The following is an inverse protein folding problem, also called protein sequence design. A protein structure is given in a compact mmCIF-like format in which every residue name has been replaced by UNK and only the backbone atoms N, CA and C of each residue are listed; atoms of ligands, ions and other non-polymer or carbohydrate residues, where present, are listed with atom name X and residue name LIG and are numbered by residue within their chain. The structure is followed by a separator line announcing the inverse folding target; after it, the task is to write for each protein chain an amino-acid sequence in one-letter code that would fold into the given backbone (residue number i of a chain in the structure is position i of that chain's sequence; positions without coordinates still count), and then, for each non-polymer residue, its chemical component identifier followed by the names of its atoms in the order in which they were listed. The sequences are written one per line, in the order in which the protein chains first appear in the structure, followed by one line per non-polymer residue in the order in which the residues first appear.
data_IF_413208066523
#
_entry.id   IF_413208066523
#
_cell.length_a   1.000
_cell.length_b   1.000
_cell.length_c   1.000
_cell.angle_alpha   90.00
_cell.angle_beta   90.00
_cell.angle_gamma   90.00
#
_symmetry.space_group_name_H-M   'P 1'
#
loop_
_entity.id
_entity.type
_entity.pdbx_description
1 polymer ?
#
# COMPACT_ATOMS: atom_id res chain seq x y z
N UNK A 1 -9.95 30.98 37.37
CA UNK A 1 -8.22 31.17 37.60
C UNK A 1 -7.77 31.47 36.44
N UNK A 2 -7.04 32.54 36.51
CA UNK A 2 -6.14 33.46 35.47
C UNK A 2 -4.70 33.25 35.71
N UNK A 3 -4.25 33.15 34.34
CA UNK A 3 -2.92 32.41 34.33
C UNK A 3 -1.83 33.58 35.38
N UNK A 4 -2.21 34.73 36.30
CA UNK A 4 -0.91 35.26 36.45
C UNK A 4 -1.16 34.71 38.27
N UNK A 5 -2.36 33.82 38.48
CA UNK A 5 -2.58 33.28 39.61
C UNK A 5 -1.81 31.68 39.38
N UNK A 6 -1.44 31.40 38.84
CA UNK A 6 -0.64 30.22 38.50
C UNK A 6 0.83 30.26 38.07
N UNK A 7 1.12 32.23 37.77
CA UNK A 7 2.60 32.45 37.84
C UNK A 7 3.03 32.45 39.13
N UNK A 8 1.87 32.90 40.62
CA UNK A 8 2.54 33.32 41.54
C UNK A 8 2.46 32.13 42.36
N UNK A 9 1.77 30.92 41.87
CA UNK A 9 2.22 29.70 42.90
C UNK A 9 3.09 28.93 42.04
N UNK A 10 3.90 29.37 40.84
CA UNK A 10 5.59 28.57 40.79
C UNK A 10 6.91 29.22 41.49
N UNK A 11 6.53 30.21 42.09
CA UNK A 11 7.41 31.26 42.75
C UNK A 11 7.70 30.42 44.45
N UNK A 12 7.20 29.76 44.86
CA UNK A 12 7.32 29.30 46.34
C UNK A 12 6.84 27.76 46.18
N UNK A 13 8.02 27.00 45.04
CA UNK A 13 8.05 25.62 44.80
C UNK A 13 9.64 25.44 45.35
N UNK A 14 9.79 25.24 46.36
CA UNK A 14 11.20 24.66 47.18
C UNK A 14 12.03 23.76 45.27
N UNK A 15 13.20 24.43 45.25
CA UNK A 15 13.96 23.31 44.63
C UNK A 15 14.37 22.09 45.09
N UNK A 16 13.93 20.84 44.25
CA UNK A 16 14.22 19.21 44.55
C UNK A 16 15.32 19.56 45.34
N UNK A 17 15.67 18.79 46.51
CA UNK A 17 16.48 18.23 47.46
C UNK A 17 17.55 17.35 46.94
N UNK A 18 18.81 17.20 46.67
CA UNK A 18 19.44 16.46 46.05
C UNK A 18 19.38 14.95 45.89
N UNK A 19 18.94 14.55 46.88
CA UNK A 19 18.39 13.39 47.29
C UNK A 19 17.45 13.16 46.33
N UNK A 20 16.35 13.96 46.00
CA UNK A 20 15.44 13.55 45.06
C UNK A 20 15.95 14.10 43.59
N UNK A 21 16.92 14.49 42.71
CA UNK A 21 17.86 13.93 42.18
C UNK A 21 19.03 12.68 41.82
N UNK A 22 19.32 12.33 43.29
CA UNK A 22 19.65 11.10 43.46
C UNK A 22 19.27 9.82 43.32
N UNK A 23 17.55 10.04 43.72
CA UNK A 23 16.76 9.08 43.46
C UNK A 23 16.17 9.06 41.94
N UNK A 24 16.31 10.19 41.16
CA UNK A 24 15.93 9.93 39.64
C UNK A 24 17.17 9.57 39.01
N UNK A 25 18.43 9.77 39.17
CA UNK A 25 19.35 9.36 38.20
C UNK A 25 19.64 7.98 39.07
N UNK A 26 19.44 7.28 39.94
CA UNK A 26 19.56 6.10 40.40
C UNK A 26 18.25 5.33 39.79
N UNK A 27 17.13 5.69 39.80
CA UNK A 27 15.41 4.85 38.48
C UNK A 27 15.91 5.12 37.53
N UNK A 28 16.22 6.27 36.49
CA UNK A 28 16.73 6.31 35.59
C UNK A 28 18.17 4.70 34.98
N UNK A 29 19.17 5.09 35.76
CA UNK A 29 20.32 4.00 36.00
C UNK A 29 19.64 2.47 35.74
N UNK A 30 18.39 1.98 36.86
CA UNK A 30 17.87 0.87 36.97
C UNK A 30 17.12 0.76 35.59
N UNK A 31 16.47 1.82 34.93
CA UNK A 31 15.83 1.48 33.89
C UNK A 31 16.36 1.29 32.52
N UNK A 32 17.53 1.86 32.70
CA UNK A 32 18.58 1.88 31.34
C UNK A 32 19.12 0.32 32.10
N UNK A 33 19.62 0.00 32.87
CA UNK A 33 19.95 -1.05 33.26
C UNK A 33 19.08 -2.44 32.30
N UNK A 34 18.85 -2.56 31.25
CA UNK A 34 18.22 -3.57 30.06
C UNK A 34 18.09 -5.01 31.24
N UNK A 35 16.84 -5.43 31.24
CA UNK A 35 16.40 -6.65 31.11
C UNK A 35 16.63 -6.58 29.99
N UNK A 36 17.06 -8.11 29.72
CA UNK A 36 17.09 -9.25 28.83
C UNK A 36 15.74 -9.82 28.98
N UNK A 37 14.66 -9.08 28.65
CA UNK A 37 13.25 -9.75 28.36
C UNK A 37 13.16 -9.63 27.06
N UNK A 38 13.68 -11.30 26.84
CA UNK A 38 13.42 -11.56 25.68
C UNK A 38 11.63 -10.67 24.92
N UNK A 39 11.98 -9.60 24.04
CA UNK A 39 11.01 -8.86 23.46
C UNK A 39 10.69 -9.85 22.46
N UNK A 40 9.25 -10.02 22.88
CA UNK A 40 8.62 -10.89 22.72
C UNK A 40 8.09 -9.92 20.93
N UNK A 41 9.08 -10.11 19.71
CA UNK A 41 8.87 -9.29 18.69
C UNK A 41 7.11 -10.05 18.29
N UNK A 42 6.62 -8.72 18.38
CA UNK A 42 5.26 -9.23 17.74
C UNK A 42 4.87 -9.72 15.79
N UNK A 43 4.65 -11.04 16.39
CA UNK A 43 4.83 -11.77 14.93
C UNK A 43 3.75 -11.43 13.98
N UNK A 44 3.29 -10.08 13.97
CA UNK A 44 2.67 -9.17 12.87
C UNK A 44 3.42 -8.27 11.96
N UNK A 45 3.85 -8.95 11.31
CA UNK A 45 4.88 -8.58 10.09
C UNK A 45 3.09 -8.07 8.99
N UNK A 46 2.88 -6.99 8.52
CA UNK A 46 2.05 -6.67 7.96
C UNK A 46 0.45 -7.63 8.10
N UNK A 47 -0.26 -7.28 8.80
CA UNK A 47 -1.64 -7.60 8.70
C UNK A 47 -2.20 -6.34 7.79
N UNK A 48 -2.03 -6.14 6.86
CA UNK A 48 -3.21 -5.83 5.76
C UNK A 48 -4.92 -6.13 6.49
N UNK A 49 -5.39 -5.53 6.18
CA UNK A 49 -6.94 -6.61 6.76
C UNK A 49 -7.46 -7.34 5.96
N UNK A 50 -7.24 -8.34 5.55
CA UNK A 50 -7.74 -9.22 4.32
C UNK A 50 -9.09 -9.00 4.41
N UNK A 51 -9.86 -8.58 3.73
CA UNK A 51 -11.42 -7.78 3.27
C UNK A 51 -11.78 -9.07 3.15
N UNK A 52 -12.61 -9.81 4.24
CA UNK A 52 -13.37 -10.89 4.45
C UNK A 52 -14.04 -10.77 2.96
N UNK A 53 -14.18 -11.44 2.62
CA UNK A 53 -15.77 -11.28 1.44
C UNK A 53 -16.88 -11.48 2.88
N UNK A 54 -17.36 -10.79 2.76
CA UNK A 54 -18.25 -10.23 3.88
C UNK A 54 -19.22 -10.62 2.56
N UNK A 55 -20.88 -11.51 2.96
CA UNK A 55 -21.72 -12.70 2.70
C UNK A 55 -22.58 -10.90 2.19
N UNK A 56 -22.93 -10.75 1.31
CA UNK A 56 -23.94 -9.82 0.70
C UNK A 56 -24.87 -11.18 -0.10
N UNK A 57 -25.95 -11.20 1.23
CA UNK A 57 -26.87 -11.64 0.55
C UNK A 57 -28.03 -10.85 -0.87
N UNK A 58 -28.14 -11.88 -2.02
CA UNK A 58 -28.68 -11.37 -2.69
C UNK A 58 -30.18 -10.71 -2.09
N UNK A 59 -30.97 -9.66 -2.41
CA UNK A 59 -32.21 -9.37 -2.43
C UNK A 59 -32.88 -8.65 -3.79
N UNK A 60 -33.40 -8.89 -4.75
CA UNK A 60 -33.67 -9.10 -5.76
C UNK A 60 -35.28 -8.18 -5.43
N UNK A 61 -35.39 -7.11 -6.17
CA UNK A 61 -37.26 -6.64 -6.41
C UNK A 61 -37.11 -5.81 -7.68
N UNK A 62 -37.82 -5.92 -8.24
CA UNK A 62 -37.79 -6.01 -9.48
C UNK A 62 -38.31 -3.82 -10.20
N UNK A 63 -38.56 -3.85 -11.51
CA UNK A 63 -39.62 -3.37 -11.93
C UNK A 63 -40.38 -1.81 -11.77
N UNK A 64 -40.14 -1.14 -12.52
CA UNK A 64 -41.18 -0.21 -12.92
C UNK A 64 -40.92 0.61 -14.37
N UNK A 65 -41.56 -0.29 -15.65
CA UNK A 65 -41.96 0.23 -16.38
C UNK A 65 -42.56 1.72 -16.83
N UNK A 66 -42.45 2.92 -17.19
CA UNK A 66 -42.56 3.81 -18.02
C UNK A 66 -42.36 3.72 -19.48
N UNK A 67 -43.25 3.67 -20.12
CA UNK A 67 -43.19 3.70 -21.78
C UNK A 67 -43.43 5.38 -21.79
N UNK A 68 -42.61 6.43 -22.67
CA UNK A 68 -43.39 7.51 -23.22
C UNK A 68 -42.73 7.77 -24.63
N UNK A 69 -43.24 7.41 -25.93
CA UNK A 69 -43.50 7.57 -26.81
C UNK A 69 -43.57 8.52 -27.17
N UNK A 70 -42.76 9.55 -28.07
CA UNK A 70 -43.01 10.65 -29.43
C UNK A 70 -41.73 10.54 -29.92
N UNK A 71 -41.77 10.53 -31.30
CA UNK A 71 -40.59 10.67 -32.43
C UNK A 71 -39.73 12.00 -32.27
N UNK A 72 -38.86 11.74 -32.51
CA UNK A 72 -38.26 12.77 -33.20
C UNK A 72 -36.32 12.00 -33.64
N UNK A 73 -36.72 11.94 -34.87
CA UNK A 73 -35.53 11.73 -35.32
C UNK A 73 -34.08 12.56 -35.58
N UNK A 74 -33.43 12.54 -34.28
CA UNK A 74 -31.83 12.65 -33.86
C UNK A 74 -30.86 11.98 -34.62
N UNK A 75 -30.12 12.47 -35.01
CA UNK A 75 -28.93 11.69 -35.69
C UNK A 75 -28.30 10.94 -34.37
N UNK A 76 -28.27 9.79 -34.64
CA UNK A 76 -27.32 9.21 -33.44
C UNK A 76 -25.84 9.75 -33.80
N UNK A 77 -25.22 10.21 -32.30
CA UNK A 77 -24.20 10.85 -32.39
C UNK A 77 -24.02 9.20 -31.74
N UNK A 78 -22.41 8.76 -32.85
CA UNK A 78 -21.69 8.19 -32.63
C UNK A 78 -20.83 7.54 -31.18
N UNK A 79 -21.28 6.98 -30.44
CA UNK A 79 -20.73 6.67 -29.10
C UNK A 79 -19.29 7.27 -29.47
N UNK A 80 -18.56 8.50 -28.45
CA UNK A 80 -17.46 8.73 -28.45
C UNK A 80 -16.79 7.63 -27.56
N UNK A 81 -15.80 6.81 -28.69
CA UNK A 81 -15.01 5.84 -27.94
C UNK A 81 -14.38 6.98 -26.63
N UNK A 82 -13.88 6.09 -25.60
CA UNK A 82 -13.36 5.96 -24.09
C UNK A 82 -12.34 6.43 -24.73
N UNK A 83 -11.59 7.57 -24.11
CA UNK A 83 -10.04 8.07 -24.33
C UNK A 83 -8.93 7.18 -24.89
N UNK A 84 -8.81 6.86 -25.93
CA UNK A 84 -7.39 6.05 -25.83
C UNK A 84 -6.43 5.87 -24.59
N UNK A 85 -5.78 4.95 -24.34
CA UNK A 85 -4.84 5.22 -23.15
C UNK A 85 -3.30 6.02 -23.46
N UNK A 86 -3.65 6.91 -24.58
CA UNK A 86 -2.67 7.67 -25.03
C UNK A 86 -2.72 9.31 -23.91
N UNK A 87 -4.14 9.41 -23.33
CA UNK A 87 -4.54 10.88 -22.45
C UNK A 87 -4.40 10.50 -21.25
N UNK A 88 -4.01 9.39 -20.58
CA UNK A 88 -3.95 9.16 -18.94
C UNK A 88 -3.18 9.77 -18.75
N UNK A 89 -3.04 10.68 -17.48
CA UNK A 89 -2.37 11.61 -16.77
C UNK A 89 -0.78 10.59 -15.76
N UNK A 90 -2.00 9.26 -15.80
CA UNK A 90 -0.37 8.47 -15.28
C UNK A 90 0.20 7.58 -16.76
N UNK A 91 -0.39 7.77 -17.71
CA UNK A 91 0.90 7.15 -18.68
C UNK A 91 1.79 8.05 -19.30
N UNK A 92 1.29 9.46 -18.81
CA UNK A 92 2.37 11.03 -19.16
C UNK A 92 3.29 10.88 -18.44
N UNK A 93 2.77 10.89 -16.93
CA UNK A 93 3.76 10.45 -15.93
C UNK A 93 4.50 9.73 -15.92
N UNK A 94 4.21 8.31 -16.29
CA UNK A 94 4.96 7.25 -16.40
C UNK A 94 6.11 7.13 -17.27
N UNK A 95 5.65 8.14 -18.60
CA UNK A 95 6.79 8.63 -19.10
C UNK A 95 8.13 9.49 -19.03
N UNK A 96 7.19 10.87 -18.18
CA UNK A 96 8.37 11.61 -17.55
C UNK A 96 8.71 11.04 -16.34
N UNK A 97 8.38 10.30 -15.70
CA UNK A 97 9.60 9.40 -14.82
C UNK A 97 10.87 8.36 -15.39
N UNK A 98 10.31 7.86 -16.66
CA UNK A 98 11.42 7.20 -17.12
C UNK A 98 11.71 8.27 -18.19
N UNK A 99 12.14 9.31 -18.88
CA UNK A 99 12.59 9.89 -19.17
C UNK A 99 13.90 10.84 -18.12
N UNK A 100 13.36 11.33 -17.17
CA UNK A 100 14.06 11.76 -16.47
C UNK A 100 15.43 11.00 -16.09
N UNK A 101 15.42 10.07 -16.11
CA UNK A 101 16.50 9.02 -16.05
C UNK A 101 16.55 8.43 -14.81
N UNK A 102 17.76 7.00 -14.12
CA UNK A 102 18.21 6.76 -13.69
C UNK A 102 19.09 7.57 -12.25
N UNK A 103 18.04 8.11 -11.10
CA UNK A 103 18.40 9.32 -9.76
C UNK A 103 19.69 7.97 -9.38
N UNK A 104 21.35 8.60 -8.82
CA UNK A 104 22.16 8.27 -8.46
C UNK A 104 21.97 7.25 -6.38
N UNK A 105 22.65 6.36 -6.89
CA UNK A 105 21.97 5.06 -5.91
C UNK A 105 21.86 3.97 -6.52
N UNK A 106 22.28 2.66 -5.49
CA UNK A 106 21.94 1.45 -6.14
C UNK A 106 21.24 0.73 -4.88
N UNK A 107 20.30 1.68 -4.30
CA UNK A 107 18.86 1.15 -3.50
C UNK A 107 17.96 2.42 -3.22
N UNK A 108 16.52 1.86 -2.95
CA UNK A 108 15.57 2.53 -2.57
C UNK A 108 15.21 2.75 -1.22
N UNK A 109 15.16 3.77 -0.58
CA UNK A 109 14.85 4.18 1.00
C UNK A 109 13.36 4.51 0.79
N UNK A 110 12.63 3.68 1.54
CA UNK A 110 11.44 4.29 1.77
C UNK A 110 11.07 4.47 3.18
N UNK A 111 10.75 5.77 3.75
CA UNK A 111 10.11 6.28 5.34
C UNK A 111 8.91 6.25 5.36
N UNK A 112 8.53 5.45 5.88
CA UNK A 112 6.56 5.36 6.01
C UNK A 112 6.44 5.79 7.33
N UNK A 113 5.60 6.69 7.87
CA UNK A 113 5.03 6.92 8.87
C UNK A 113 3.83 7.12 9.04
N UNK A 114 3.26 6.85 10.48
CA UNK A 114 2.20 6.19 10.18
C UNK A 114 1.85 6.28 11.90
N UNK A 115 0.82 5.95 12.45
CA UNK A 115 0.11 5.71 13.92
C UNK A 115 0.14 4.40 14.36
N UNK A 116 0.52 4.08 15.37
CA UNK A 116 0.58 2.71 16.09
C UNK A 116 -0.96 2.56 16.86
N UNK A 117 -1.12 1.57 16.85
CA UNK A 117 -2.43 1.54 17.85
C UNK A 117 -3.10 2.10 18.90
N UNK A 118 -1.78 2.27 19.93
CA UNK A 118 -1.71 3.17 20.83
C UNK A 118 -1.59 4.77 21.01
N UNK A 119 -2.09 5.14 19.23
CA UNK A 119 -1.82 6.38 18.67
C UNK A 119 -0.77 7.14 18.77
N UNK A 120 0.66 6.35 19.13
CA UNK A 120 2.07 6.81 19.15
C UNK A 120 2.23 6.80 17.50
N UNK A 121 3.12 8.17 17.44
CA UNK A 121 4.07 8.20 15.94
C UNK A 121 4.98 6.71 15.98
N UNK A 122 4.65 5.87 14.37
CA UNK A 122 5.52 4.78 14.28
C UNK A 122 5.69 5.41 13.07
N UNK A 123 7.53 5.35 12.82
CA UNK A 123 7.62 5.47 11.82
C UNK A 123 8.82 3.82 11.27
N UNK A 124 9.22 3.20 9.71
CA UNK A 124 9.02 2.56 9.72
C UNK A 124 10.06 2.64 8.25
N UNK A 125 11.03 2.33 7.91
CA UNK A 125 11.92 2.21 7.51
C UNK A 125 12.15 0.71 6.07
N UNK A 126 12.51 0.83 5.08
CA UNK A 126 12.68 0.10 4.06
C UNK A 126 13.90 0.64 3.51
N UNK A 127 14.80 -0.26 3.04
CA UNK A 127 16.03 -0.48 2.40
C UNK A 127 15.06 -1.61 0.55
N UNK A 128 14.71 -1.39 -0.18
CA UNK A 128 15.54 -2.54 -1.43
C UNK A 128 16.28 -1.67 -2.18
N UNK A 129 17.18 -2.93 -2.75
CA UNK A 129 18.37 -2.71 -3.20
C UNK A 129 18.20 -3.22 -4.97
N UNK A 130 18.88 -2.42 -5.79
CA UNK A 130 18.35 -3.01 -7.09
C UNK A 130 18.40 -4.58 -7.49
N UNK A 131 19.66 -5.55 -6.76
CA UNK A 131 19.64 -6.52 -7.05
C UNK A 131 19.02 -7.42 -6.44
N UNK A 132 17.27 -7.11 -5.21
CA UNK A 132 16.29 -7.58 -4.90
C UNK A 132 16.55 -7.89 -3.14
N UNK A 133 17.26 -7.33 -2.32
CA UNK A 133 17.70 -7.34 -1.20
C UNK A 133 17.07 -6.47 -0.38
N UNK A 134 16.22 -6.81 0.67
CA UNK A 134 14.98 -5.91 1.31
C UNK A 134 15.59 -6.00 2.77
N UNK A 135 15.53 -4.79 2.93
CA UNK A 135 16.13 -4.35 5.00
C UNK A 135 15.09 -3.70 5.42
N UNK A 136 14.51 -3.81 6.36
CA UNK A 136 13.75 -3.16 7.48
C UNK A 136 14.50 -3.04 8.84
N UNK A 137 13.76 -0.89 9.38
CA UNK A 137 14.24 -1.10 10.69
C UNK A 137 13.12 0.38 11.44
N UNK A 138 12.68 0.44 12.17
CA UNK A 138 12.21 1.31 12.84
C UNK A 138 12.68 2.79 12.91
N UNK A 139 14.18 2.35 13.23
CA UNK A 139 14.85 4.07 13.01
C UNK A 139 16.27 3.34 11.68
N UNK A 140 16.79 4.85 11.82
CA UNK A 140 18.07 4.73 10.95
C UNK A 140 19.13 3.53 11.50
N UNK A 141 19.47 3.35 13.11
CA UNK A 141 20.04 2.53 13.78
C UNK A 141 19.79 1.19 13.32
N UNK A 142 18.39 0.59 13.23
CA UNK A 142 18.51 -0.50 13.30
C UNK A 142 17.92 -0.94 11.83
N UNK A 143 17.69 -0.54 10.63
CA UNK A 143 17.81 -0.64 9.24
C UNK A 143 19.49 -0.68 8.92
N UNK A 144 19.77 0.49 9.18
CA UNK A 144 21.36 0.84 9.41
C UNK A 144 21.85 -0.89 10.11
N UNK A 145 21.79 -1.16 10.65
CA UNK A 145 22.38 -2.62 11.64
C UNK A 145 21.96 -4.05 10.68
N UNK A 146 20.72 -3.83 10.58
CA UNK A 146 19.70 -4.87 9.36
C UNK A 146 20.76 -5.04 8.03
N UNK A 147 21.25 -3.82 7.47
CA UNK A 147 22.03 -3.90 6.29
C UNK A 147 23.40 -4.57 6.35
N UNK A 148 24.19 -3.84 7.42
CA UNK A 148 25.70 -3.74 7.60
C UNK A 148 25.39 -5.58 8.13
N UNK A 149 24.62 -6.52 8.43
CA UNK A 149 25.01 -7.09 9.18
C UNK A 149 24.20 -8.56 7.99
N UNK A 150 23.68 -7.72 6.26
CA UNK A 150 23.20 -8.61 5.64
C UNK A 150 21.98 -9.44 5.68
N UNK A 151 20.77 -9.04 6.72
CA UNK A 151 19.79 -9.58 6.97
C UNK A 151 19.20 -9.23 5.93
N UNK A 152 19.32 -9.62 4.89
CA UNK A 152 18.30 -9.89 3.75
C UNK A 152 16.71 -10.71 4.07
N UNK A 153 15.93 -9.56 4.30
CA UNK A 153 14.73 -10.26 4.49
C UNK A 153 13.61 -10.13 3.11
N UNK A 154 14.34 -9.29 2.14
CA UNK A 154 13.28 -10.06 0.77
C UNK A 154 12.56 -11.60 0.83
N UNK A 155 11.35 -11.32 0.02
CA UNK A 155 10.43 -12.59 0.10
C UNK A 155 10.39 -12.97 -1.87
N UNK A 156 10.47 -13.89 -2.41
CA UNK A 156 10.01 -13.98 -3.54
C UNK A 156 8.50 -13.04 -4.27
N UNK A 157 7.70 -12.57 -3.36
CA UNK A 157 6.94 -11.78 -3.67
C UNK A 157 7.52 -10.12 -3.94
N UNK A 158 8.24 -9.51 -3.26
CA UNK A 158 8.99 -8.62 -3.50
C UNK A 158 9.44 -8.79 -4.96
N UNK A 159 10.19 -9.96 -5.41
CA UNK A 159 11.26 -9.97 -6.29
C UNK A 159 10.22 -9.86 -7.48
N UNK A 160 8.96 -10.69 -7.58
CA UNK A 160 8.00 -10.75 -8.18
C UNK A 160 7.43 -9.65 -8.85
N UNK A 161 6.76 -8.96 -8.07
CA UNK A 161 5.66 -7.50 -7.76
C UNK A 161 7.10 -6.40 -8.54
N UNK A 162 8.61 -6.61 -8.43
CA UNK A 162 9.26 -5.36 -8.75
C UNK A 162 9.82 -6.05 -10.40
N UNK A 163 9.89 -7.30 -10.82
CA UNK A 163 10.27 -7.88 -12.16
C UNK A 163 9.33 -7.35 -13.02
N UNK A 164 7.77 -7.48 -12.40
CA UNK A 164 7.00 -7.36 -13.09
C UNK A 164 6.41 -5.51 -13.47
N UNK A 165 6.64 -4.93 -12.59
CA UNK A 165 6.82 -3.48 -12.35
C UNK A 165 7.93 -3.02 -13.55
N UNK A 166 8.74 -3.39 -13.78
CA UNK A 166 9.97 -3.88 -15.02
C UNK A 166 9.95 -3.87 -16.30
N UNK A 167 9.00 -5.10 -16.06
CA UNK A 167 8.56 -5.55 -17.36
C UNK A 167 7.23 -4.53 -17.77
N UNK A 168 6.47 -4.01 -17.23
CA UNK A 168 5.71 -2.76 -18.00
C UNK A 168 6.29 -1.38 -18.26
N UNK A 169 7.31 -0.78 -17.23
CA UNK A 169 8.22 0.38 -17.87
C UNK A 169 8.38 -0.02 -19.11
N UNK A 170 9.10 -1.37 -20.00
CA UNK A 170 9.87 -2.07 -20.70
C UNK A 170 8.59 -2.03 -22.23
N UNK A 171 7.41 -2.02 -21.90
CA UNK A 171 6.02 -1.62 -22.75
C UNK A 171 5.50 -3.14 -22.84
N UNK A 172 5.64 -3.99 -22.47
CA UNK A 172 5.40 -5.52 -22.32
C UNK A 172 4.00 -5.42 -20.96
N UNK A 173 2.81 -4.69 -21.74
CA UNK A 173 1.98 -4.31 -20.54
C UNK A 173 1.11 -5.24 -20.08
N UNK A 174 0.55 -6.06 -20.79
CA UNK A 174 -0.54 -7.44 -21.00
C UNK A 174 0.21 -8.16 -20.27
N UNK A 175 2.05 -8.50 -20.28
CA UNK A 175 2.76 -9.57 -19.50
C UNK A 175 2.85 -9.52 -18.11
N UNK A 176 2.92 -8.14 -18.28
CA UNK A 176 3.80 -7.52 -17.20
C UNK A 176 2.23 -7.69 -16.05
N UNK A 177 1.25 -7.06 -16.25
CA UNK A 177 -0.25 -7.18 -15.54
C UNK A 177 -0.82 -8.42 -15.64
N UNK A 178 0.11 -9.18 -16.20
CA UNK A 178 -0.51 -10.63 -15.74
C UNK A 178 0.15 -11.21 -14.52
N UNK A 179 1.69 -11.21 -15.27
CA UNK A 179 2.67 -11.10 -13.78
C UNK A 179 2.87 -10.40 -12.55
N UNK A 180 2.11 -9.08 -12.65
CA UNK A 180 1.85 -8.37 -11.58
C UNK A 180 0.55 -9.03 -10.30
N UNK A 181 -0.31 -9.55 -11.25
CA UNK A 181 -1.41 -10.22 -10.87
C UNK A 181 -0.95 -10.87 -9.64
N UNK A 182 -0.21 -12.39 -10.61
CA UNK A 182 -0.13 -13.42 -10.59
C UNK A 182 1.14 -13.70 -9.32
N UNK A 183 1.88 -12.15 -8.90
CA UNK A 183 2.96 -12.30 -7.64
C UNK A 183 2.50 -12.81 -6.46
N UNK A 184 0.90 -12.50 -6.19
CA UNK A 184 0.17 -13.15 -5.07
C UNK A 184 -0.51 -14.15 -5.60
N UNK A 185 -0.63 -15.18 -4.79
CA UNK A 185 -1.02 -16.69 -4.43
C UNK A 185 -3.15 -16.40 -4.29
N UNK A 186 -3.49 -15.58 -5.21
CA UNK A 186 -4.63 -15.51 -5.42
C UNK A 186 -5.79 -16.40 -6.70
N UNK A 187 -5.13 -17.23 -6.93
CA UNK A 187 -5.69 -17.96 -7.80
C UNK A 187 -6.12 -17.91 -9.20
N UNK A 188 -6.20 -16.18 -9.64
CA UNK A 188 -6.57 -15.73 -11.19
C UNK A 188 -5.52 -16.66 -12.29
N UNK A 189 -4.26 -17.04 -11.72
CA UNK A 189 -3.47 -17.39 -13.32
C UNK A 189 -3.35 -17.05 -14.60
N UNK A 190 -3.68 -15.82 -14.57
CA UNK A 190 -4.02 -15.25 -15.70
C UNK A 190 -3.05 -15.36 -16.91
N UNK A 191 -3.08 -15.52 -17.94
CA UNK A 191 -2.73 -15.99 -19.17
C UNK A 191 -2.21 -17.49 -19.30
N UNK A 192 -2.55 -18.17 -18.30
CA UNK A 192 -2.86 -20.05 -18.24
C UNK A 192 -4.21 -20.42 -19.12
N UNK A 193 -3.77 -21.74 -19.32
CA UNK A 193 -5.16 -22.58 -19.81
C UNK A 193 -6.65 -22.19 -18.96
N UNK A 194 -7.20 -22.52 -19.43
CA UNK A 194 -8.85 -22.60 -18.69
C UNK A 194 -8.58 -23.74 -17.38
N UNK A 195 -7.97 -24.78 -17.75
CA UNK A 195 -7.65 -25.79 -16.82
C UNK A 195 -6.90 -25.88 -15.76
N UNK A 196 -5.66 -25.09 -16.17
CA UNK A 196 -5.04 -24.03 -15.29
C UNK A 196 -4.97 -23.19 -13.75
N UNK A 197 -6.45 -22.57 -14.63
CA UNK A 197 -7.00 -21.79 -13.87
C UNK A 197 -7.67 -21.96 -12.66
N UNK A 198 -8.53 -22.93 -13.44
CA UNK A 198 -9.32 -23.73 -12.17
C UNK A 198 -8.71 -24.17 -11.37
N UNK A 199 -7.73 -24.42 -11.95
CA UNK A 199 -7.22 -25.67 -10.39
C UNK A 199 -5.91 -25.03 -9.44
N UNK A 200 -6.30 -23.70 -10.14
CA UNK A 200 -5.45 -22.25 -9.31
C UNK A 200 -6.12 -22.22 -8.26
N UNK A 201 -7.33 -21.90 -9.20
CA UNK A 201 -8.42 -21.51 -8.03
C UNK A 201 -8.77 -22.27 -7.07
N UNK A 202 -9.05 -23.61 -7.43
CA UNK A 202 -9.15 -24.74 -6.61
C UNK A 202 -8.03 -24.64 -5.45
N UNK A 203 -6.98 -24.75 -5.63
CA UNK A 203 -5.83 -24.61 -4.86
C UNK A 203 -5.74 -23.49 -3.94
N UNK A 204 -6.23 -22.59 -4.06
CA UNK A 204 -6.56 -21.04 -3.72
C UNK A 204 -7.96 -21.15 -2.35
N UNK A 205 -8.78 -21.91 -3.01
CA UNK A 205 -9.90 -22.11 -1.82
C UNK A 205 -9.36 -23.28 -1.07
N UNK A 206 -8.91 -24.26 -1.41
CA UNK A 206 -8.16 -24.97 -0.13
C UNK A 206 -7.09 -24.31 0.72
N UNK A 207 -6.39 -23.86 0.44
CA UNK A 207 -5.38 -22.84 1.14
C UNK A 207 -5.89 -22.25 1.85
N UNK A 208 -7.52 -21.54 1.69
CA UNK A 208 -8.11 -20.77 2.27
C UNK A 208 -8.35 -21.76 3.57
N UNK A 209 -9.42 -22.85 2.94
CA UNK A 209 -9.78 -23.32 3.97
C UNK A 209 -8.83 -24.20 5.07
N UNK A 210 -7.91 -24.34 4.76
CA UNK A 210 -6.68 -24.81 5.55
C UNK A 210 -6.27 -23.59 6.82
N UNK A 211 -6.25 -22.50 6.38
CA UNK A 211 -6.24 -21.24 7.72
C UNK A 211 -7.31 -21.28 8.03
N UNK A 212 -8.67 -21.55 7.95
CA UNK A 212 -9.71 -21.73 9.05
C UNK A 212 -9.81 -22.67 9.83
N UNK A 213 -9.40 -23.80 9.09
CA UNK A 213 -9.04 -25.06 10.33
C UNK A 213 -7.94 -25.04 11.38
N UNK A 214 -6.98 -24.33 11.20
CA UNK A 214 -5.88 -23.93 11.85
C UNK A 214 -6.60 -22.82 12.66
N UNK A 215 -7.47 -22.14 12.32
CA UNK A 215 -8.05 -21.29 13.28
C UNK A 215 -9.41 -21.69 14.23
N UNK A 216 -9.66 -22.60 14.06
CA UNK A 216 -11.06 -23.54 14.42
C UNK A 216 -12.06 -22.29 13.89
N UNK A 217 -12.35 -21.67 12.80
CA UNK A 217 -13.20 -20.81 12.00
C UNK A 217 -14.04 -22.47 10.85
N UNK A 218 -15.43 -22.08 11.06
CA UNK A 218 -16.33 -22.72 10.17
C UNK A 218 -15.79 -22.60 8.76
N UNK A 219 -15.85 -23.76 8.05
CA UNK A 219 -14.72 -23.94 6.32
C UNK A 219 -15.88 -23.22 5.38
N UNK A 220 -15.50 -22.16 4.94
CA UNK A 220 -16.69 -21.43 3.93
C UNK A 220 -16.92 -22.85 2.36
N UNK A 221 -18.00 -23.13 2.27
CA UNK A 221 -18.25 -23.81 1.35
C UNK A 221 -17.09 -22.91 0.11
N UNK A 222 -16.88 -24.33 -1.06
CA UNK A 222 -16.05 -24.00 -1.89
C UNK A 222 -17.04 -23.31 -3.20
N UNK A 223 -16.88 -22.42 -3.80
CA UNK A 223 -17.13 -21.27 -4.74
C UNK A 223 -16.77 -21.57 -6.12
N UNK A 224 -17.88 -21.76 -7.30
CA UNK A 224 -16.72 -21.19 -8.87
C UNK A 224 -16.43 -20.48 -8.61
N UNK A 225 -15.50 -20.74 -9.50
CA UNK A 225 -14.82 -19.74 -10.19
C UNK A 225 -15.36 -18.05 -10.55
N UNK A 226 -15.28 -17.19 -10.22
CA UNK A 226 -15.44 -15.84 -10.32
C UNK A 226 -15.34 -15.78 -12.22
N UNK A 227 -16.66 -14.65 -12.39
CA UNK A 227 -16.97 -14.74 -14.06
C UNK A 227 -17.53 -13.22 -13.87
N UNK A 228 -17.10 -12.71 -15.58
CA UNK A 228 -17.78 -11.12 -15.82
C UNK A 228 -16.79 -10.04 -14.74
N UNK A 229 -17.96 -9.56 -14.31
CA UNK A 229 -17.63 -8.18 -13.29
C UNK A 229 -17.01 -8.33 -11.81
N UNK A 230 -17.18 -9.87 -11.67
CA UNK A 230 -16.40 -9.85 -10.18
C UNK A 230 -15.08 -10.41 -10.81
N UNK A 231 -15.10 -11.12 -11.52
CA UNK A 231 -13.62 -11.34 -12.27
C UNK A 231 -12.35 -10.27 -12.34
N UNK A 232 -13.64 -9.22 -13.41
CA UNK A 232 -12.69 -7.93 -13.17
C UNK A 232 -12.14 -7.35 -12.20
N UNK A 233 -13.19 -7.54 -11.39
CA UNK A 233 -12.62 -6.63 -10.43
C UNK A 233 -12.13 -7.70 -8.73
N UNK A 234 -12.02 -8.49 -8.82
CA UNK A 234 -10.76 -9.03 -8.24
C UNK A 234 -9.61 -9.06 -8.57
N UNK A 235 -9.72 -9.56 -9.79
CA UNK A 235 -8.74 -9.23 -10.76
C UNK A 235 -7.50 -7.50 -10.67
N UNK A 236 -8.64 -6.07 -10.56
CA UNK A 236 -8.18 -5.15 -10.50
C UNK A 236 -7.70 -4.73 -9.67
N UNK A 237 -8.67 -5.39 -8.11
CA UNK A 237 -8.17 -5.22 -6.70
C UNK A 237 -6.65 -5.81 -6.40
N UNK A 238 -6.04 -7.04 -7.07
CA UNK A 238 -5.15 -7.58 -6.65
C UNK A 238 -4.27 -6.56 -7.45
N UNK A 239 -4.49 -6.35 -8.75
CA UNK A 239 -3.67 -5.28 -9.35
C UNK A 239 -3.04 -4.05 -8.72
N UNK A 240 -4.30 -3.77 -7.92
CA UNK A 240 -4.38 -2.38 -7.20
C UNK A 240 -3.32 -2.66 -6.34
N UNK A 241 -3.21 -3.65 -5.25
CA UNK A 241 -2.84 -4.11 -4.29
C UNK A 241 -1.07 -3.84 -4.45
N UNK A 242 -0.99 -5.21 -5.44
CA UNK A 242 0.41 -5.29 -5.57
C UNK A 242 1.35 -4.16 -6.61
N UNK A 243 0.87 -3.35 -7.08
CA UNK A 243 1.00 -2.22 -7.50
C UNK A 243 1.85 -1.04 -6.69
N UNK A 244 0.47 -0.86 -5.70
CA UNK A 244 0.79 -0.19 -4.54
C UNK A 244 1.70 -0.81 -3.67
N UNK A 245 2.11 -1.82 -3.54
CA UNK A 245 2.34 -2.99 -2.46
C UNK A 245 4.46 -2.02 -3.25
N UNK A 246 4.28 -2.72 -4.33
CA UNK A 246 5.61 -2.12 -5.31
C UNK A 246 5.88 -0.93 -4.80
N UNK A 247 5.29 0.31 -5.17
CA UNK A 247 5.65 1.50 -4.97
C UNK A 247 6.16 1.69 -3.27
N UNK A 248 5.50 1.15 -2.00
CA UNK A 248 5.77 1.40 -1.04
C UNK A 248 7.00 0.28 -0.40
N UNK A 249 7.96 -0.48 -1.52
CA UNK A 249 9.04 -0.45 -1.10
C UNK A 249 10.29 -0.39 -1.59
N UNK A 250 9.87 0.10 -3.47
CA UNK A 250 10.91 0.22 -4.05
C UNK A 250 10.81 1.66 -5.17
N UNK A 251 9.70 2.74 -4.69
CA UNK A 251 9.43 3.62 -5.12
C UNK A 251 10.92 5.00 -5.68
N UNK A 252 11.46 4.67 -5.01
CA UNK A 252 12.87 5.48 -5.28
C UNK A 252 13.26 4.96 -7.15
N UNK A 253 12.92 4.14 -7.21
CA UNK A 253 13.93 3.64 -8.55
C UNK A 253 12.12 3.79 -9.86
N UNK A 254 13.05 4.43 -10.58
CA UNK A 254 12.28 5.35 -11.80
C UNK A 254 11.99 4.14 -12.52
N UNK A 255 12.53 3.09 -12.75
CA UNK A 255 11.51 2.28 -13.82
C UNK A 255 10.21 1.25 -12.87
N UNK A 256 10.86 0.99 -11.47
CA UNK A 256 10.00 0.22 -11.01
C UNK A 256 8.49 1.57 -10.76
N UNK A 257 8.74 3.10 -10.55
CA UNK A 257 7.26 3.70 -10.75
C UNK A 257 6.67 3.88 -11.82
N UNK A 258 7.49 4.05 -13.06
CA UNK A 258 7.21 3.98 -14.23
C UNK A 258 6.30 3.07 -14.69
N UNK A 259 6.27 1.69 -14.43
CA UNK A 259 6.18 0.56 -14.73
C UNK A 259 4.97 0.47 -14.07
N UNK A 260 4.77 0.99 -12.54
CA UNK A 260 3.75 0.99 -12.19
C UNK A 260 2.63 1.89 -12.01
N UNK A 261 3.25 2.81 -12.75
CA UNK A 261 2.47 3.85 -13.16
C UNK A 261 1.25 3.68 -14.37
N UNK A 262 2.08 2.84 -15.21
CA UNK A 262 1.73 2.27 -16.63
C UNK A 262 0.03 1.19 -16.15
N UNK A 263 0.45 0.06 -15.09
CA UNK A 263 -0.55 -0.70 -15.04
C UNK A 263 -1.46 -0.35 -14.09
N UNK A 264 -1.18 1.14 -13.45
CA UNK A 264 -2.35 1.54 -12.33
C UNK A 264 -3.19 2.25 -13.60
N UNK A 265 -2.61 2.52 -14.94
CA UNK A 265 -3.41 3.40 -15.72
C UNK A 265 -4.64 2.22 -16.62
N UNK A 266 -4.27 0.76 -16.34
CA UNK A 266 -4.71 0.04 -16.87
C UNK A 266 -6.28 -0.37 -15.91
N UNK A 267 -6.14 0.26 -15.35
CA UNK A 267 -7.46 -0.16 -14.34
C UNK A 267 -8.67 1.26 -14.16
N UNK A 268 -9.54 0.73 -15.20
CA UNK A 268 -10.44 2.13 -15.50
C UNK A 268 -11.64 2.41 -14.62
N UNK A 269 -11.31 1.88 -13.57
CA UNK A 269 -12.18 2.25 -12.40
C UNK A 269 -11.47 3.00 -11.25
N UNK A 270 -10.05 3.11 -11.71
CA UNK A 270 -9.45 3.96 -10.72
C UNK A 270 -9.41 5.42 -11.40
N UNK A 271 -10.19 6.10 -9.74
CA UNK A 271 -10.12 7.63 -10.09
C UNK A 271 -9.10 8.55 -10.16
N UNK A 272 -8.80 9.21 -11.30
CA UNK A 272 -7.37 10.25 -11.40
C UNK A 272 -8.09 11.68 -10.48
N UNK A 273 -7.62 12.32 -9.53
CA UNK A 273 -7.63 13.56 -9.11
C UNK A 273 -6.60 14.26 -9.27
N UNK A 274 -6.65 16.08 -8.94
CA UNK A 274 -5.35 16.45 -9.04
C UNK A 274 -5.40 17.46 -7.58
N UNK A 275 -4.80 17.35 -7.35
CA UNK A 275 -4.55 18.09 -5.45
C UNK A 275 -2.66 18.97 -5.55
N UNK A 276 -2.72 19.49 -4.13
CA UNK A 276 -1.68 20.28 -3.84
C UNK A 276 -1.37 19.02 -2.40
N UNK A 277 -0.02 18.98 -2.35
CA UNK A 277 0.39 17.99 -1.10
C UNK A 277 1.90 18.39 -0.72
N UNK A 278 1.77 18.73 0.52
CA UNK A 278 3.06 19.62 0.60
C UNK A 278 4.17 20.37 0.02
N UNK A 279 3.11 21.26 -0.40
CA UNK A 279 3.56 22.37 -1.29
C UNK A 279 3.64 22.20 -2.94
N UNK A 280 3.67 20.71 -3.03
CA UNK A 280 3.73 20.25 -4.21
C UNK A 280 2.57 19.88 -5.31
N UNK A 281 2.85 20.57 -6.65
CA UNK A 281 1.49 19.39 -7.12
C UNK A 281 1.38 17.99 -7.20
N UNK A 282 0.15 17.53 -7.02
CA UNK A 282 0.16 16.06 -6.54
C UNK A 282 -1.32 15.27 -7.44
N UNK A 283 -1.12 13.78 -7.79
CA UNK A 283 -2.37 13.62 -8.09
C UNK A 283 -2.97 12.42 -7.00
N UNK A 284 -4.32 12.45 -6.85
CA UNK A 284 -4.88 11.77 -5.62
C UNK A 284 -4.77 10.36 -7.45
N UNK A 285 -5.15 9.25 -6.75
CA UNK A 285 -5.38 7.77 -7.33
C UNK A 285 -6.38 7.21 -6.70
N UNK A 286 -7.91 7.14 -6.70
CA UNK A 286 -9.07 6.76 -5.49
C UNK A 286 -9.29 5.34 -6.37
N UNK A 287 -8.90 3.95 -5.22
CA UNK A 287 -9.37 2.85 -6.05
C UNK A 287 -11.39 3.08 -5.00
N UNK A 288 -12.21 3.01 -5.14
CA UNK A 288 -13.23 3.15 -4.71
C UNK A 288 -14.12 1.89 -4.22
N UNK A 289 -15.62 1.67 -3.38
CA UNK A 289 -15.74 0.69 -2.79
C UNK A 289 -15.86 -0.47 -3.59
N UNK A 290 -16.52 -0.73 -5.24
CA UNK A 290 -16.64 -2.03 -5.61
C UNK A 290 -14.75 -2.31 -6.48
N UNK A 291 -13.64 -1.79 -6.46
CA UNK A 291 -12.79 -2.13 -6.38
C UNK A 291 -11.86 -2.47 -5.26
N UNK A 292 -12.43 -2.01 -4.13
CA UNK A 292 -11.96 -3.03 -2.67
C UNK A 292 -12.92 -3.67 -1.97
N UNK A 293 -13.82 -4.36 -2.91
CA UNK A 293 -14.83 -5.14 -2.23
C UNK A 293 -15.68 -4.99 -1.06
N UNK A 294 -16.22 -3.82 -1.42
CA UNK A 294 -17.66 -3.10 -0.29
C UNK A 294 -16.54 -2.51 0.57
N UNK A 295 -15.22 -2.87 1.22
CA UNK A 295 -14.95 -2.71 2.57
C UNK A 295 -14.62 -0.78 2.65
N UNK A 296 -14.44 -0.32 1.84
CA UNK A 296 -14.12 1.44 1.27
C UNK A 296 -13.75 1.89 0.60
N UNK A 297 -12.63 2.76 0.28
CA UNK A 297 -11.90 3.13 -0.53
C UNK A 297 -10.34 3.45 0.17
N UNK A 298 -9.26 3.20 -1.09
CA UNK A 298 -8.11 3.38 -0.70
C UNK A 298 -7.81 4.95 -1.53
N UNK A 299 -7.05 5.49 -0.77
CA UNK A 299 -6.70 6.77 -1.97
C UNK A 299 -5.23 6.81 -1.74
N UNK A 300 -4.13 6.88 -2.93
CA UNK A 300 -2.98 7.08 -2.85
C UNK A 300 -2.72 8.71 -4.03
N UNK A 301 -1.68 9.28 -2.62
CA UNK A 301 -0.99 10.54 -3.65
C UNK A 301 0.21 10.59 -3.92
N UNK A 302 0.54 10.83 -5.03
CA UNK A 302 1.77 10.64 -5.47
C UNK A 302 2.07 12.55 -6.44
N UNK A 303 3.28 12.40 -6.32
CA UNK A 303 3.86 13.44 -6.71
C UNK A 303 3.80 13.60 -8.27
N UNK A 304 2.96 14.72 -9.05
CA UNK A 304 3.05 14.36 -9.67
C UNK A 304 3.87 15.27 -11.11
N UNK A 305 4.95 15.77 -10.50
CA UNK A 305 6.00 15.66 -11.51
C UNK A 305 6.87 14.31 -11.11
N UNK A 306 7.24 13.76 -10.38
CA UNK A 306 7.89 12.29 -10.05
C UNK A 306 7.68 11.12 -10.07
N UNK A 307 5.82 10.92 -9.12
CA UNK A 307 5.50 9.47 -9.09
C UNK A 307 5.83 9.35 -8.03
N UNK A 308 6.72 9.72 -7.03
CA UNK A 308 7.16 9.31 -5.75
C UNK A 308 5.37 9.69 -5.01
N UNK A 309 5.43 8.61 -4.38
CA UNK A 309 4.21 8.19 -2.80
C UNK A 309 4.42 9.17 -1.89
N UNK A 310 3.55 9.98 -1.89
CA UNK A 310 3.35 10.71 -0.55
C UNK A 310 3.06 10.44 1.15
N UNK A 311 1.50 9.74 0.42
CA UNK A 311 0.83 9.94 0.95
C UNK A 311 -0.48 8.70 0.48
N UNK A 312 -0.70 7.29 1.08
CA UNK A 312 -1.83 6.90 1.37
C UNK A 312 -2.85 6.48 2.47
N UNK A 313 -4.09 6.50 2.15
CA UNK A 313 -5.42 6.75 2.84
C UNK A 313 -6.49 5.67 2.34
N UNK A 314 -6.49 4.68 3.56
CA UNK A 314 -8.31 4.01 3.59
C UNK A 314 -9.03 3.99 4.26
N UNK A 315 -10.03 4.73 3.79
CA UNK A 315 -11.32 5.15 4.04
C UNK A 315 -12.14 3.83 4.49
N UNK A 316 -12.88 3.71 5.47
CA UNK A 316 -13.48 2.35 5.80
C UNK A 316 -15.11 3.04 4.98
N UNK A 317 -15.96 2.05 4.70
CA UNK A 317 -17.01 2.02 4.24
C UNK A 317 -17.93 3.18 5.09
N UNK A 318 -19.01 3.48 4.70
CA UNK A 318 -20.03 4.46 5.79
C UNK A 318 -21.10 3.25 6.43
N UNK A 319 -20.78 3.78 7.50
CA UNK A 319 -21.28 2.50 8.61
C UNK A 319 -20.76 1.67 8.63
N UNK A 320 -19.38 1.17 9.08
CA UNK A 320 -18.55 0.47 9.28
C UNK A 320 -17.96 0.76 10.77
N UNK A 321 -17.95 -0.15 11.72
CA UNK A 321 -16.51 0.29 12.50
C UNK A 321 -15.50 0.28 12.05
N UNK A 322 -14.70 0.30 10.97
CA UNK A 322 -13.58 0.71 10.70
C UNK A 322 -12.92 2.02 10.61
N UNK A 323 -11.98 2.09 11.48
CA UNK A 323 -11.12 3.82 11.32
C UNK A 323 -10.74 3.95 10.33
N UNK A 324 -10.72 5.33 9.75
CA UNK A 324 -9.74 5.36 8.57
C UNK A 324 -7.87 5.28 8.94
N UNK A 325 -7.33 4.93 8.20
CA UNK A 325 -5.75 4.86 8.38
C UNK A 325 -5.17 5.70 7.60
N UNK A 326 -4.45 6.38 7.88
CA UNK A 326 -3.37 7.16 6.93
C UNK A 326 -1.69 7.07 7.34
N UNK A 327 -1.07 6.94 6.26
CA UNK A 327 0.18 6.88 6.07
C UNK A 327 0.68 7.51 4.99
N UNK A 328 2.30 8.29 5.57
CA UNK A 328 2.75 8.93 4.73
C UNK A 328 4.21 8.58 4.03
N UNK A 329 4.81 9.05 3.66
CA UNK A 329 6.02 8.75 2.33
C UNK A 329 6.84 9.43 2.58
N UNK A 330 8.33 8.88 2.53
CA UNK A 330 9.33 9.60 1.84
C UNK A 330 9.76 8.62 1.21
N UNK A 331 10.23 8.86 -0.23
CA UNK A 331 11.21 8.36 -0.78
C UNK A 331 12.47 8.58 -1.54
N UNK A 332 13.59 8.08 -1.20
CA UNK A 332 15.11 8.89 -2.20
C UNK A 332 15.84 7.07 -2.50
N UNK A 333 17.02 7.51 -3.56
CA UNK A 333 17.75 6.84 -3.94
C UNK A 333 18.64 6.96 -2.72
N UNK A 334 19.57 6.04 -2.42
CA UNK A 334 20.70 5.90 -1.62
C UNK A 334 21.71 4.73 -2.17
N UNK A 335 22.93 5.03 -1.56
CA UNK A 335 23.93 3.84 -1.43
C UNK A 335 23.72 3.16 -0.33
N UNK A 336 23.64 1.58 -0.40
CA UNK A 336 23.95 0.97 0.49
C UNK A 336 25.37 0.83 1.70
N UNK A 337 26.46 1.40 1.09
CA UNK A 337 27.32 2.07 1.89
C UNK A 337 27.12 2.64 2.75
N UNK A 338 26.21 3.91 2.29
CA UNK A 338 25.74 5.40 3.30
C UNK A 338 24.95 4.59 4.08
N UNK A 339 24.20 3.66 3.94
CA UNK A 339 22.77 2.85 4.71
C UNK A 339 23.88 2.28 6.09
N UNK A 340 24.88 1.61 5.61
CA UNK A 340 25.73 0.70 6.29
C UNK A 340 26.29 1.33 7.54
N UNK A 341 26.74 2.96 7.36
CA UNK A 341 27.34 4.01 7.89
C UNK A 341 26.18 5.00 8.44
N UNK A 342 24.59 4.55 8.39
CA UNK A 342 23.61 5.58 8.90
C UNK A 342 23.90 6.93 8.60
N UNK A 343 24.19 6.85 7.63
CA UNK A 343 23.75 8.50 6.23
C UNK A 343 22.80 8.29 5.49
N UNK A 344 21.41 8.26 5.88
CA UNK A 344 20.09 8.44 5.54
C UNK A 344 19.32 9.42 5.86
#
# INVERSE_FOLDING_TARGET
MDEMDLMKKMRDVPSPRPEAYDRARTALSTAMAEPTATVVRPKRWFSWPKAGIAAVGAAAVATAVVMGTTGGTVPAESPVAAPQAVDSPLVKLASDVKDAGALSGDASLIIRSTTAPDNSPYVFYTIYTDNGHTFHGDSVKTVSASVAKGENQATPFDANVMAAARLAANGDLEKARNAMVNASPTGWALGQSAAEQEKAWAQRQEATAEVYRMKGLPVPPPKPRPTGKELEDGVNNTLWSNTTYALFIGAANAEVRSGVLKLLATIKDVTIGKTDAEGQSALTLTAGPSLQGGTGSHVLTVNAGNGLPIRSEVIPAAGSDGKPSVTNYKSSRVNLADVVVGKI
#
